data_IF_142513985955
#
_entry.id   IF_142513985955
#
_cell.length_a   1.000
_cell.length_b   1.000
_cell.length_c   1.000
_cell.angle_alpha   90.00
_cell.angle_beta   90.00
_cell.angle_gamma   90.00
#
_symmetry.space_group_name_H-M   'P 1'
#
loop_
_entity.id
_entity.type
_entity.pdbx_description
1 polymer ?
#
# COMPACT_ATOMS: atom_id res chain seq x y z
N UNK A 1 -62.70 -8.38 19.04
CA UNK A 1 -61.54 -8.07 17.87
C UNK A 1 -60.56 -7.29 18.37
N UNK A 2 -59.54 -7.88 18.60
CA UNK A 2 -58.35 -6.37 19.39
C UNK A 2 -57.73 -6.08 18.38
N UNK A 3 -57.51 -4.58 18.10
CA UNK A 3 -57.07 -3.55 16.72
C UNK A 3 -56.24 -3.80 17.75
N UNK A 4 -54.60 -4.53 17.28
CA UNK A 4 -53.14 -4.00 17.64
C UNK A 4 -52.98 -3.21 16.90
N UNK A 5 -53.03 -1.74 16.77
CA UNK A 5 -52.44 -0.45 16.76
C UNK A 5 -50.97 -0.26 16.56
N UNK A 6 -50.37 -0.24 15.26
CA UNK A 6 -48.47 -0.54 15.32
C UNK A 6 -48.19 0.97 15.94
N UNK A 7 -47.76 1.01 17.05
CA UNK A 7 -46.97 1.69 18.07
C UNK A 7 -45.32 2.11 17.01
N UNK A 8 -45.08 2.50 15.36
CA UNK A 8 -43.93 2.72 15.04
C UNK A 8 -43.89 4.18 14.09
N UNK A 9 -43.66 5.10 15.77
CA UNK A 9 -43.67 6.18 16.18
C UNK A 9 -42.23 6.61 15.01
N UNK A 10 -42.45 8.22 14.35
CA UNK A 10 -41.08 8.99 13.35
C UNK A 10 -39.80 8.75 13.86
N UNK A 11 -39.85 8.97 15.88
CA UNK A 11 -38.76 8.62 15.85
C UNK A 11 -37.54 7.14 15.67
N UNK A 12 -38.58 6.06 15.84
CA UNK A 12 -38.12 4.86 15.86
C UNK A 12 -37.66 4.18 13.53
N UNK A 13 -38.53 5.06 13.15
CA UNK A 13 -38.17 5.25 11.55
C UNK A 13 -36.84 6.51 11.41
N UNK A 14 -36.28 7.26 12.01
CA UNK A 14 -35.67 7.91 12.84
C UNK A 14 -33.96 7.00 12.98
N UNK A 15 -34.37 6.63 13.79
CA UNK A 15 -33.08 5.47 14.60
C UNK A 15 -32.82 4.35 13.06
N UNK A 16 -33.75 3.49 12.31
CA UNK A 16 -33.64 2.94 11.54
C UNK A 16 -33.00 3.05 10.26
N UNK A 17 -32.99 4.96 10.47
CA UNK A 17 -32.21 5.30 9.13
C UNK A 17 -30.92 5.40 9.59
N UNK A 18 -30.28 6.01 10.75
CA UNK A 18 -29.27 5.95 11.26
C UNK A 18 -28.30 4.68 11.45
N UNK A 19 -29.12 3.32 10.99
CA UNK A 19 -28.46 2.27 11.62
C UNK A 19 -27.99 1.85 9.55
N UNK A 20 -28.20 2.18 8.50
CA UNK A 20 -28.57 1.64 7.42
C UNK A 20 -27.25 2.15 6.38
N UNK A 21 -26.48 3.08 7.27
CA UNK A 21 -25.57 3.91 5.74
C UNK A 21 -23.85 3.24 6.77
N UNK A 22 -24.03 1.96 6.27
CA UNK A 22 -23.12 1.88 6.32
C UNK A 22 -22.17 1.63 5.09
N UNK A 23 -21.36 2.51 4.50
CA UNK A 23 -20.82 2.51 3.56
C UNK A 23 -19.48 2.04 3.22
N UNK A 24 -19.40 0.80 3.05
CA UNK A 24 -17.43 0.23 2.53
C UNK A 24 -17.05 0.77 1.35
N UNK A 25 -16.60 1.40 1.15
CA UNK A 25 -15.15 1.88 0.67
C UNK A 25 -14.19 1.01 0.49
N UNK A 26 -13.58 1.02 -1.18
CA UNK A 26 -12.36 0.02 -1.13
C UNK A 26 -11.26 1.46 -1.68
N UNK A 27 -10.35 0.82 -0.37
CA UNK A 27 -8.98 1.18 0.13
C UNK A 27 -7.90 0.43 -0.91
N UNK A 28 -6.32 0.87 -1.05
CA UNK A 28 -5.57 0.91 -1.05
C UNK A 28 -4.54 0.74 0.03
N UNK A 29 -3.74 -0.12 0.48
CA UNK A 29 -2.87 0.04 1.51
C UNK A 29 -1.78 1.67 1.94
N UNK A 30 -1.63 1.60 0.78
CA UNK A 30 -0.97 2.77 0.75
C UNK A 30 -1.31 4.06 -0.38
N UNK A 31 -1.47 5.29 -0.04
CA UNK A 31 -1.36 6.73 -1.62
C UNK A 31 -0.42 6.24 -2.32
N UNK A 32 0.47 6.49 -1.98
CA UNK A 32 1.50 6.36 -2.37
C UNK A 32 2.76 5.64 -1.86
N UNK A 33 4.12 5.04 -3.19
CA UNK A 33 4.98 4.50 -2.89
C UNK A 33 6.21 5.19 -3.10
N UNK A 34 7.36 4.93 -2.55
CA UNK A 34 8.82 5.37 -3.59
C UNK A 34 9.65 4.11 -3.73
N UNK A 35 9.87 3.66 -4.95
CA UNK A 35 10.37 2.18 -5.38
C UNK A 35 12.03 3.03 -5.42
N UNK A 36 13.50 2.25 -4.40
CA UNK A 36 14.62 2.53 -5.16
C UNK A 36 15.00 1.82 -6.42
N UNK A 37 15.64 2.80 -7.38
CA UNK A 37 15.72 1.94 -8.98
C UNK A 37 17.00 1.62 -8.53
N UNK A 38 17.66 0.39 -9.11
CA UNK A 38 18.52 -0.12 -8.97
C UNK A 38 18.33 -1.14 -10.40
N UNK A 39 19.92 -0.99 -10.86
CA UNK A 39 20.37 -1.60 -12.77
C UNK A 39 20.04 -3.62 -12.50
N UNK A 40 20.33 -3.78 -11.91
CA UNK A 40 19.99 -5.40 -11.72
C UNK A 40 19.04 -6.12 -10.78
N UNK A 41 18.54 -5.28 -9.39
CA UNK A 41 17.88 -5.88 -8.43
C UNK A 41 16.57 -5.70 -8.06
N UNK A 42 15.51 -5.41 -9.10
CA UNK A 42 14.34 -4.58 -9.20
C UNK A 42 13.32 -4.67 -7.62
N UNK A 43 13.31 -3.89 -6.96
CA UNK A 43 12.63 -3.86 -5.98
C UNK A 43 11.06 -3.94 -5.90
N UNK A 44 10.17 -4.75 -5.18
CA UNK A 44 9.19 -5.33 -5.24
C UNK A 44 8.14 -4.41 -4.28
N UNK A 45 6.97 -3.66 -4.42
CA UNK A 45 6.05 -3.85 -3.96
C UNK A 45 4.72 -4.35 -3.74
N UNK A 46 3.65 -4.69 -2.83
CA UNK A 46 2.67 -5.35 -2.47
C UNK A 46 1.35 -3.87 -2.73
N UNK A 47 0.68 -3.79 -3.99
CA UNK A 47 -0.23 -3.18 -3.59
C UNK A 47 -1.57 -4.12 -3.05
N UNK A 48 -2.34 -3.96 -2.17
CA UNK A 48 -3.60 -4.59 -1.92
C UNK A 48 -4.74 -4.06 -1.41
N UNK A 49 -5.98 -4.20 -1.98
CA UNK A 49 -7.19 -3.37 -1.50
C UNK A 49 -7.91 -4.12 -0.12
N UNK A 50 -7.66 -3.05 0.85
CA UNK A 50 -7.56 -3.65 2.49
C UNK A 50 -9.28 -3.30 3.04
N UNK A 51 -9.99 -2.71 2.45
CA UNK A 51 -11.61 -2.42 3.06
C UNK A 51 -12.38 -2.13 1.85
N UNK A 52 -13.52 -3.06 1.75
CA UNK A 52 -13.71 -4.13 2.37
C UNK A 52 -12.77 -4.76 1.39
N UNK A 53 -11.74 -6.62 2.23
CA UNK A 53 -11.22 -7.03 1.61
C UNK A 53 -11.88 -7.89 0.22
N UNK A 54 -11.01 -8.43 -0.76
CA UNK A 54 -11.41 -8.93 -1.77
C UNK A 54 -11.96 -7.84 -3.22
N UNK A 55 -12.55 -8.30 -4.16
CA UNK A 55 -12.63 -7.75 -5.50
C UNK A 55 -12.23 -8.37 -6.61
N UNK A 56 -12.18 -7.31 -7.80
CA UNK A 56 -12.29 -8.21 -8.79
C UNK A 56 -11.21 -6.55 -9.68
N UNK A 57 -9.97 -6.54 -9.12
CA UNK A 57 -9.70 -5.35 -9.77
C UNK A 57 -8.58 -5.33 -10.78
N UNK A 58 -8.66 -4.71 -11.88
CA UNK A 58 -7.83 -4.58 -13.18
C UNK A 58 -6.73 -3.46 -12.70
N UNK A 59 -5.40 -3.99 -12.73
CA UNK A 59 -4.50 -3.36 -12.58
C UNK A 59 -3.77 -2.73 -13.72
N UNK A 60 -3.50 -1.10 -13.92
CA UNK A 60 -2.90 -0.44 -14.77
C UNK A 60 -1.99 0.78 -14.93
N UNK A 61 -0.76 0.91 -15.16
CA UNK A 61 0.24 1.89 -15.11
C UNK A 61 0.08 3.09 -16.12
N UNK A 62 0.51 4.33 -15.60
CA UNK A 62 0.20 5.53 -16.60
C UNK A 62 1.49 5.25 -17.51
N UNK A 63 2.67 5.02 -16.55
CA UNK A 63 4.02 4.61 -17.71
C UNK A 63 4.31 3.27 -17.48
N UNK A 64 4.28 2.19 -18.26
CA UNK A 64 4.47 0.65 -17.64
C UNK A 64 6.21 0.81 -17.95
N UNK A 65 7.00 1.50 -18.98
CA UNK A 65 8.36 1.71 -19.05
C UNK A 65 8.60 2.28 -17.58
N UNK A 66 8.23 3.04 -16.99
CA UNK A 66 9.09 3.15 -15.65
C UNK A 66 8.54 2.20 -14.44
N UNK A 67 7.44 1.83 -14.15
CA UNK A 67 6.77 1.10 -13.03
C UNK A 67 5.73 0.49 -14.07
N UNK A 68 5.92 -0.74 -13.69
CA UNK A 68 4.88 -2.24 -13.97
C UNK A 68 4.41 -2.92 -13.35
N UNK A 69 3.09 -3.02 -13.00
CA UNK A 69 2.32 -3.81 -12.52
C UNK A 69 1.75 -4.97 -12.93
N UNK A 70 1.88 -6.33 -11.73
CA UNK A 70 1.34 -7.74 -12.16
C UNK A 70 0.12 -7.89 -11.44
N UNK A 71 -0.67 -8.09 -11.75
CA UNK A 71 -1.73 -9.11 -10.62
C UNK A 71 -1.56 -10.27 -10.05
N UNK A 72 -1.70 -10.26 -8.52
CA UNK A 72 -1.40 -11.54 -8.11
C UNK A 72 -1.94 -12.46 -7.47
N UNK A 73 -2.01 -14.04 -7.37
CA UNK A 73 -3.21 -14.83 -7.16
C UNK A 73 -4.31 -14.56 -8.27
N UNK A 74 -4.34 -14.21 -9.58
CA UNK A 74 -5.31 -14.16 -10.40
C UNK A 74 -5.58 -15.83 -11.28
N UNK A 75 -6.38 -16.61 -10.86
CA UNK A 75 -6.81 -17.67 -11.48
C UNK A 75 -6.72 -17.04 -13.44
N UNK A 76 -6.56 -17.47 -14.05
CA UNK A 76 -6.24 -17.12 -15.13
C UNK A 76 -6.83 -15.77 -15.45
N UNK A 77 -5.84 -15.08 -15.16
CA UNK A 77 -5.38 -13.53 -15.56
C UNK A 77 -6.81 -12.22 -15.98
N UNK A 78 -8.26 -12.57 -15.41
CA UNK A 78 -8.84 -12.00 -15.46
C UNK A 78 -9.35 -10.66 -14.26
N UNK A 79 -8.58 -10.98 -13.13
CA UNK A 79 -8.52 -9.52 -12.21
C UNK A 79 -7.58 -10.37 -10.84
N UNK A 80 -7.74 -9.29 -9.82
CA UNK A 80 -7.29 -9.64 -8.61
C UNK A 80 -7.32 -8.27 -7.64
N UNK A 81 -7.65 -8.30 -5.88
CA UNK A 81 -6.99 -7.54 -5.19
C UNK A 81 -6.06 -7.22 -4.74
N UNK A 82 -5.17 -7.50 -5.20
CA UNK A 82 -3.29 -7.80 -4.93
C UNK A 82 -2.81 -7.38 -6.42
N UNK A 83 -1.67 -6.42 -6.22
CA UNK A 83 -0.68 -6.38 -7.47
C UNK A 83 0.84 -6.38 -6.83
N UNK A 84 1.69 -7.03 -7.36
CA UNK A 84 3.10 -6.77 -7.56
C UNK A 84 3.08 -5.16 -8.05
N UNK A 85 4.05 -4.41 -7.81
CA UNK A 85 4.33 -3.00 -8.52
C UNK A 85 6.06 -3.23 -8.19
N UNK A 86 6.85 -2.83 -9.45
CA UNK A 86 8.00 -3.01 -9.96
C UNK A 86 8.35 -1.71 -10.56
N UNK A 87 9.96 -1.50 -10.18
CA UNK A 87 10.21 -0.44 -10.81
C UNK A 87 10.87 -1.31 -12.38
N UNK A 88 10.73 -0.96 -13.23
CA UNK A 88 10.67 -0.97 -15.27
C UNK A 88 11.82 -0.43 -15.48
N UNK A 89 11.85 1.04 -15.11
CA UNK A 89 13.07 2.12 -16.16
C UNK A 89 13.82 1.43 -16.30
N UNK A 90 14.64 1.51 -17.91
CA UNK A 90 15.87 1.21 -17.74
C UNK A 90 17.32 1.84 -17.29
N UNK A 91 17.15 2.98 -16.88
CA UNK A 91 17.85 4.24 -16.62
C UNK A 91 17.18 4.98 -15.92
N UNK A 92 17.68 5.74 -14.68
CA UNK A 92 17.47 6.96 -13.87
C UNK A 92 18.25 7.83 -13.88
N UNK A 93 18.01 9.03 -14.11
CA UNK A 93 19.14 10.30 -14.45
C UNK A 93 18.18 11.26 -13.40
N UNK A 94 17.27 11.03 -12.35
CA UNK A 94 16.60 11.84 -11.60
C UNK A 94 15.31 11.03 -11.14
N UNK A 95 14.42 11.65 -10.32
CA UNK A 95 13.15 11.22 -9.93
C UNK A 95 12.54 11.04 -11.30
N UNK A 96 11.49 9.94 -11.66
CA UNK A 96 10.46 9.56 -12.33
C UNK A 96 9.34 9.23 -11.52
N UNK A 97 7.86 9.61 -11.92
CA UNK A 97 6.67 9.17 -11.62
C UNK A 97 5.71 8.57 -12.13
N UNK A 98 4.70 7.75 -11.60
CA UNK A 98 3.71 6.64 -12.75
C UNK A 98 2.88 7.20 -11.16
N UNK A 99 1.66 7.10 -11.98
CA UNK A 99 0.35 6.14 -11.30
C UNK A 99 -0.14 4.89 -11.57
N UNK A 100 -0.45 3.98 -10.73
CA UNK A 100 -1.14 2.88 -10.78
C UNK A 100 -2.31 3.09 -10.21
N UNK A 101 -3.31 2.08 -11.38
CA UNK A 101 -4.64 2.65 -11.03
C UNK A 101 -5.28 0.92 -10.90
N UNK A 102 -6.09 0.77 -10.13
CA UNK A 102 -6.94 -0.23 -9.99
C UNK A 102 -8.58 -0.08 -10.19
N UNK A 103 -8.98 -1.13 -11.19
CA UNK A 103 -10.40 -0.20 -11.32
C UNK A 103 -11.47 -1.95 -11.13
N UNK A 104 -12.48 -1.76 -10.42
CA UNK A 104 -12.93 -2.78 -9.86
C UNK A 104 -14.01 -3.14 -10.94
N UNK A 105 -13.77 -3.95 -11.97
CA UNK A 105 -14.77 -4.82 -12.86
C UNK A 105 -16.31 -4.42 -12.61
N UNK A 106 -16.80 -4.70 -11.34
CA UNK A 106 -18.30 -4.67 -11.30
C UNK A 106 -18.70 -3.58 -10.47
N UNK A 107 -18.02 -3.24 -9.85
CA UNK A 107 -19.03 -1.28 -9.35
C UNK A 107 -17.98 -0.34 -10.53
N UNK A 108 -17.05 -0.36 -11.19
CA UNK A 108 -16.22 0.58 -11.36
C UNK A 108 -15.89 1.81 -10.70
N UNK A 109 -15.22 1.28 -9.61
CA UNK A 109 -14.88 2.04 -8.49
C UNK A 109 -13.01 1.88 -9.10
N UNK A 110 -12.84 3.22 -8.61
CA UNK A 110 -11.48 3.28 -9.19
C UNK A 110 -10.21 3.90 -8.22
N UNK A 111 -9.22 3.21 -8.07
CA UNK A 111 -8.39 3.75 -7.18
C UNK A 111 -7.08 3.74 -7.12
N UNK A 112 -6.21 4.88 -7.04
CA UNK A 112 -5.13 4.96 -7.71
C UNK A 112 -3.87 4.92 -6.35
N UNK A 113 -2.61 4.69 -6.92
CA UNK A 113 -1.23 4.86 -5.71
C UNK A 113 -0.52 5.87 -6.89
N UNK A 114 0.25 6.65 -6.12
CA UNK A 114 1.38 7.30 -7.30
C UNK A 114 2.81 6.89 -6.62
N UNK A 115 3.64 6.37 -7.68
CA UNK A 115 4.65 5.48 -7.43
C UNK A 115 5.95 6.67 -8.14
N UNK A 116 6.71 6.62 -7.28
CA UNK A 116 8.11 7.35 -7.55
C UNK A 116 9.22 6.41 -7.77
N UNK A 117 9.81 6.29 -8.81
CA UNK A 117 11.17 5.74 -8.87
C UNK A 117 12.42 6.55 -8.77
N UNK A 118 13.06 6.55 -7.80
CA UNK A 118 14.47 7.40 -7.67
C UNK A 118 15.76 6.27 -7.56
N UNK A 119 16.80 6.72 -7.43
CA UNK A 119 18.00 6.51 -6.49
C UNK A 119 18.47 6.41 -5.56
N UNK A 120 18.47 5.61 -5.10
CA UNK A 120 19.51 5.99 -3.27
C UNK A 120 20.99 6.62 -3.40
N UNK A 121 21.48 7.45 -3.06
CA UNK A 121 22.45 8.16 -3.31
C UNK A 121 23.40 7.63 -2.17
N UNK A 122 22.12 7.72 -0.67
CA UNK A 122 23.25 7.55 0.05
C UNK A 122 22.26 6.59 1.26
N UNK A 123 22.65 6.26 2.45
CA UNK A 123 22.15 5.18 3.20
C UNK A 123 22.57 5.52 4.79
N UNK A 124 22.24 6.19 5.80
CA UNK A 124 22.83 6.90 7.09
C UNK A 124 21.59 4.93 7.82
N UNK A 125 22.95 4.34 8.24
CA UNK A 125 22.39 3.95 9.53
C UNK A 125 22.33 4.78 10.78
N UNK A 126 21.62 4.71 11.82
CA UNK A 126 21.63 5.31 13.24
C UNK A 126 21.65 4.54 14.51
N UNK A 127 22.08 4.74 15.19
CA UNK A 127 22.35 3.25 16.08
C UNK A 127 22.81 3.80 17.37
N UNK A 128 22.58 3.20 19.10
CA UNK A 128 23.04 3.41 19.96
C UNK A 128 24.11 2.55 20.38
N UNK A 129 23.92 1.62 19.98
CA UNK A 129 24.83 0.63 20.09
C UNK A 129 25.84 0.50 18.85
N UNK A 130 27.54 0.28 19.38
CA UNK A 130 28.77 -0.43 18.47
C UNK A 130 28.67 -1.41 18.56
N UNK A 131 28.27 -2.29 19.51
CA UNK A 131 28.70 -3.52 19.53
C UNK A 131 27.15 -4.39 20.16
N UNK A 132 26.99 -5.15 19.69
CA UNK A 132 25.65 -5.57 20.06
C UNK A 132 25.77 -7.44 21.06
N UNK A 133 25.50 -7.04 22.23
CA UNK A 133 25.96 -8.60 22.88
C UNK A 133 24.93 -9.44 23.12
N UNK A 134 24.56 -10.84 23.02
CA UNK A 134 23.99 -11.71 22.91
C UNK A 134 22.93 -11.59 24.20
N UNK A 135 23.99 -11.20 25.28
CA UNK A 135 22.68 -11.73 26.40
C UNK A 135 22.44 -9.96 26.81
N UNK A 136 22.36 -9.41 25.53
CA UNK A 136 21.98 -7.90 26.17
C UNK A 136 20.02 -7.51 25.76
N UNK A 137 19.79 -6.32 26.19
CA UNK A 137 18.02 -5.95 25.91
C UNK A 137 18.68 -5.67 24.12
N UNK A 138 16.84 -5.93 23.70
CA UNK A 138 16.91 -5.41 22.10
C UNK A 138 17.87 -4.03 21.67
N UNK A 139 18.39 -4.30 20.90
CA UNK A 139 19.18 -2.71 20.21
C UNK A 139 18.59 -1.93 19.04
N UNK A 140 18.43 -0.93 18.97
CA UNK A 140 17.43 0.02 18.00
C UNK A 140 18.33 0.38 16.78
N UNK A 141 17.63 0.08 15.94
CA UNK A 141 18.48 0.34 14.53
C UNK A 141 17.78 1.29 13.68
N UNK A 142 18.08 2.31 13.37
CA UNK A 142 17.69 3.34 11.96
C UNK A 142 18.01 3.06 10.76
N UNK A 143 17.40 2.89 9.97
CA UNK A 143 17.91 2.74 8.55
C UNK A 143 17.32 4.09 7.57
N UNK A 144 17.56 4.84 6.97
CA UNK A 144 17.92 5.59 6.45
C UNK A 144 18.53 6.03 5.31
N UNK A 145 17.43 5.78 4.11
CA UNK A 145 17.97 5.83 2.49
C UNK A 145 17.27 7.49 1.87
N UNK A 146 18.20 7.98 1.22
CA UNK A 146 18.24 9.11 1.00
C UNK A 146 18.49 9.22 -1.00
N UNK A 147 17.82 10.07 -1.12
CA UNK A 147 18.08 10.27 -2.70
C UNK A 147 18.89 11.66 -2.97
N UNK A 148 19.29 12.08 -4.09
CA UNK A 148 19.90 12.81 -4.28
C UNK A 148 19.86 14.66 -3.47
N UNK A 149 18.41 14.44 -3.50
CA UNK A 149 17.74 15.83 -2.75
C UNK A 149 18.06 15.88 -1.62
N UNK A 150 18.28 14.57 -0.80
CA UNK A 150 18.36 14.53 0.41
C UNK A 150 17.24 14.24 1.46
N UNK A 151 15.70 13.58 0.08
CA UNK A 151 14.45 12.81 0.73
C UNK A 151 14.91 11.63 1.46
N UNK A 152 14.37 11.58 2.72
CA UNK A 152 14.89 9.77 3.68
C UNK A 152 13.82 9.26 3.40
N UNK A 153 13.58 8.02 2.92
CA UNK A 153 12.83 7.19 3.53
C UNK A 153 13.52 6.22 4.74
N UNK A 154 12.39 5.71 5.74
CA UNK A 154 13.08 5.41 7.00
C UNK A 154 12.64 4.02 7.20
N UNK A 155 13.31 3.46 7.52
CA UNK A 155 12.58 1.65 8.51
C UNK A 155 13.33 2.05 9.64
N UNK A 156 12.64 1.21 10.97
CA UNK A 156 13.27 0.85 11.74
C UNK A 156 12.98 -0.58 12.36
N UNK A 157 14.81 -1.13 12.84
CA UNK A 157 14.57 -2.31 13.35
C UNK A 157 14.78 -2.68 14.46
N UNK A 158 14.38 -3.62 14.99
CA UNK A 158 15.17 -4.27 16.42
C UNK A 158 15.69 -5.30 16.45
N UNK A 159 17.05 -4.79 16.71
CA UNK A 159 18.07 -6.40 16.86
C UNK A 159 18.01 -6.86 18.41
N UNK A 160 16.96 -8.31 18.48
CA UNK A 160 17.14 -9.02 19.47
C UNK A 160 18.09 -10.28 19.26
N UNK A 161 19.19 -10.33 20.35
CA UNK A 161 19.70 -11.99 20.98
C UNK A 161 18.78 -12.41 21.15
N UNK A 162 18.35 -13.51 20.31
CA UNK A 162 17.55 -14.57 20.72
C UNK A 162 18.68 -16.05 20.28
N UNK A 163 19.39 -16.32 21.57
CA UNK A 163 19.21 -17.85 21.72
C UNK A 163 18.90 -19.31 21.41
#
# INVERSE_FOLDING_TARGET
MGSFRSLIGPKWLLLFFLFVTCSSSYRLNVPRVLLPYHPTIPVKFLLEVTQPSGGCFNWRSTRPDVVSVTPLGSKLGTCSDKAEVRAAAKAVSGELSAVIFAEDTASGTMLSCGVTVDQISNIRVDTTNKILFVDAAPARMIVEAFNAEGTAVTNVFLLSSSV
#
